data_IF_977327719974
#
_entry.id   IF_977327719974
#
_cell.length_a   1.000
_cell.length_b   1.000
_cell.length_c   1.000
_cell.angle_alpha   90.00
_cell.angle_beta   90.00
_cell.angle_gamma   90.00
#
_symmetry.space_group_name_H-M   'P 1'
#
loop_
_entity.id
_entity.type
_entity.pdbx_description
1 polymer ?
#
# COMPACT_ATOMS: atom_id res chain seq x y z
N UNK A 1 -16.08 -48.66 5.05
CA UNK A 1 -14.84 -48.27 4.98
C UNK A 1 -14.23 -47.47 4.02
N UNK A 2 -14.99 -47.50 2.89
CA UNK A 2 -14.78 -46.47 1.60
C UNK A 2 -15.23 -44.82 2.02
N UNK A 3 -15.99 -45.14 2.81
CA UNK A 3 -16.76 -43.38 3.64
C UNK A 3 -15.30 -43.17 4.02
N UNK A 4 -14.77 -43.70 4.78
CA UNK A 4 -14.08 -43.25 6.29
C UNK A 4 -12.61 -42.33 5.66
N UNK A 5 -11.85 -43.23 4.13
CA UNK A 5 -11.16 -42.48 3.38
C UNK A 5 -11.03 -41.32 3.20
N UNK A 6 -12.13 -40.91 1.95
CA UNK A 6 -13.20 -39.95 1.71
C UNK A 6 -13.02 -38.76 2.97
N UNK A 7 -13.13 -38.58 4.31
CA UNK A 7 -13.24 -38.06 5.19
C UNK A 7 -11.75 -37.72 5.37
N UNK A 8 -11.05 -38.82 6.03
CA UNK A 8 -9.38 -38.38 5.70
C UNK A 8 -8.24 -37.49 4.92
N UNK A 9 -9.24 -37.96 3.50
CA UNK A 9 -8.58 -37.04 2.60
C UNK A 9 -9.00 -35.63 2.43
N UNK A 10 -10.36 -35.27 3.02
CA UNK A 10 -10.86 -33.72 3.25
C UNK A 10 -10.27 -32.94 4.24
N UNK A 11 -9.69 -33.66 5.72
CA UNK A 11 -9.03 -32.95 6.17
C UNK A 11 -7.80 -32.68 6.49
N UNK A 12 -6.49 -33.38 5.05
CA UNK A 12 -5.63 -33.31 4.65
C UNK A 12 -5.58 -31.54 4.41
N UNK A 13 -6.83 -31.40 3.07
CA UNK A 13 -6.43 -30.22 2.74
C UNK A 13 -6.61 -28.61 3.39
N UNK A 14 -6.83 -28.80 4.70
CA UNK A 14 -7.02 -27.74 6.18
C UNK A 14 -5.57 -27.56 6.10
N UNK A 15 -4.73 -28.41 6.35
CA UNK A 15 -3.30 -28.08 6.66
C UNK A 15 -2.56 -27.10 5.91
N UNK A 16 -3.10 -27.67 4.66
CA UNK A 16 -2.30 -26.82 3.78
C UNK A 16 -3.01 -25.44 3.61
N UNK A 17 -4.08 -25.51 3.99
CA UNK A 17 -4.33 -24.04 3.82
C UNK A 17 -4.33 -22.55 4.59
N UNK A 18 -3.28 -23.09 5.90
CA UNK A 18 -2.51 -22.52 7.05
C UNK A 18 -1.10 -21.66 6.16
N UNK A 19 -1.46 -21.33 5.31
CA UNK A 19 0.14 -21.13 5.04
C UNK A 19 0.36 -19.87 5.94
N UNK A 20 1.06 -19.70 6.79
CA UNK A 20 1.84 -18.38 7.62
C UNK A 20 2.06 -17.56 6.22
N UNK A 21 1.14 -15.72 6.52
CA UNK A 21 1.88 -15.48 5.53
C UNK A 21 3.14 -14.84 6.11
N UNK A 22 3.96 -14.66 4.98
CA UNK A 22 5.34 -14.67 4.79
C UNK A 22 5.86 -12.83 5.62
N UNK A 23 6.34 -12.24 6.98
CA UNK A 23 6.24 -11.77 7.05
C UNK A 23 7.74 -11.27 6.94
N UNK A 24 7.98 -9.79 5.78
CA UNK A 24 9.36 -9.48 5.99
C UNK A 24 9.68 -8.05 6.13
N UNK A 25 10.61 -7.46 6.52
CA UNK A 25 10.47 -6.16 6.82
C UNK A 25 11.91 -5.59 5.35
N UNK A 26 11.60 -4.41 5.50
CA UNK A 26 12.83 -3.74 4.51
C UNK A 26 12.55 -2.06 4.92
N UNK A 27 13.94 -1.61 5.06
CA UNK A 27 14.41 0.03 5.21
C UNK A 27 15.06 0.15 4.17
N UNK A 28 15.33 -0.05 3.33
CA UNK A 28 15.62 0.60 2.04
C UNK A 28 14.76 1.37 0.80
N UNK A 29 13.56 2.25 1.59
CA UNK A 29 12.35 2.73 0.88
C UNK A 29 12.72 4.02 0.04
N UNK A 30 12.21 4.11 -0.66
CA UNK A 30 12.53 5.48 -1.73
C UNK A 30 11.23 6.45 -1.09
N UNK A 31 12.30 7.68 -1.47
CA UNK A 31 11.32 9.17 -1.37
C UNK A 31 11.07 9.91 -2.49
N UNK A 32 10.24 10.26 -3.02
CA UNK A 32 10.45 10.91 -4.20
C UNK A 32 9.06 11.41 -4.70
N UNK A 33 8.91 12.78 -5.37
CA UNK A 33 7.93 13.65 -6.01
C UNK A 33 7.16 12.73 -7.34
N UNK A 34 6.11 11.96 -7.32
CA UNK A 34 6.32 11.11 -8.08
C UNK A 34 4.75 11.92 -9.28
N UNK A 35 4.26 12.06 -8.93
CA UNK A 35 2.86 12.97 -9.64
C UNK A 35 2.68 14.28 -9.37
N UNK A 36 2.88 15.16 -10.67
CA UNK A 36 2.35 16.51 -10.37
C UNK A 36 1.29 16.61 -11.46
N UNK A 37 0.18 17.15 -10.62
CA UNK A 37 -1.25 16.78 -11.76
C UNK A 37 -1.86 18.45 -11.64
N UNK A 38 -2.15 18.89 -12.73
CA UNK A 38 -3.29 20.36 -12.74
C UNK A 38 -4.68 20.40 -12.65
N UNK A 39 -5.20 20.25 -11.88
CA UNK A 39 -6.97 20.71 -11.87
C UNK A 39 -6.92 22.29 -12.48
N UNK A 40 -8.05 22.79 -13.26
CA UNK A 40 -8.62 23.80 -13.16
C UNK A 40 -7.84 25.21 -11.93
N UNK A 41 -7.59 24.76 -11.12
CA UNK A 41 -7.42 25.53 -10.17
C UNK A 41 -6.70 25.19 -8.85
N UNK A 42 -6.01 24.29 -8.86
CA UNK A 42 -5.19 23.76 -7.69
C UNK A 42 -3.98 23.29 -8.90
N UNK A 43 -2.73 22.87 -8.09
CA UNK A 43 -1.29 22.14 -8.58
C UNK A 43 -1.23 21.11 -7.88
N UNK A 44 -1.51 20.01 -7.54
CA UNK A 44 -1.74 18.92 -6.82
C UNK A 44 -0.37 17.91 -7.15
N UNK A 45 0.30 18.33 -5.81
CA UNK A 45 1.75 17.53 -5.93
C UNK A 45 1.43 16.56 -5.23
N UNK A 46 1.69 14.90 -5.77
CA UNK A 46 1.93 13.52 -4.73
C UNK A 46 3.53 13.08 -4.72
N UNK A 47 3.86 12.80 -3.34
CA UNK A 47 5.17 12.23 -2.91
C UNK A 47 4.80 11.38 -2.32
N UNK A 48 5.51 10.66 -2.41
CA UNK A 48 5.69 8.82 -1.56
C UNK A 48 6.68 8.32 -1.22
N UNK A 49 6.90 8.49 0.47
CA UNK A 49 7.51 8.11 1.02
C UNK A 49 8.06 6.52 1.61
N UNK A 50 9.07 6.17 1.71
CA UNK A 50 9.49 4.67 1.62
C UNK A 50 8.75 3.57 0.95
N UNK A 51 8.88 4.39 0.22
CA UNK A 51 8.26 3.47 -1.21
C UNK A 51 8.73 2.47 -1.65
N UNK A 52 8.41 1.46 -2.20
CA UNK A 52 9.02 0.40 -3.53
C UNK A 52 9.38 1.04 -4.73
N UNK A 53 10.05 0.97 -5.42
CA UNK A 53 10.37 1.46 -6.52
C UNK A 53 9.26 0.78 -7.65
N UNK A 54 8.55 -0.03 -7.74
CA UNK A 54 8.06 -1.07 -8.53
C UNK A 54 6.76 -0.65 -8.72
N UNK A 55 6.37 -0.11 -7.35
CA UNK A 55 4.94 0.27 -7.13
C UNK A 55 4.54 1.82 -6.68
N UNK A 56 5.40 2.28 -6.35
CA UNK A 56 5.63 3.80 -6.88
C UNK A 56 4.47 4.37 -7.08
N UNK A 57 4.84 4.47 -8.23
CA UNK A 57 4.06 5.44 -9.21
C UNK A 57 2.75 5.41 -9.57
N UNK A 58 2.52 3.90 -9.28
CA UNK A 58 1.08 3.39 -9.50
C UNK A 58 0.14 3.47 -8.34
N UNK A 59 0.85 3.56 -7.33
CA UNK A 59 -0.07 4.00 -6.08
C UNK A 59 -0.02 6.10 -5.91
N UNK A 60 0.75 6.62 -6.21
CA UNK A 60 0.89 8.07 -6.07
C UNK A 60 -0.07 8.13 -7.31
N UNK A 61 -0.72 7.82 -8.52
CA UNK A 61 -1.50 8.11 -9.34
C UNK A 61 -3.18 7.35 -8.30
N UNK A 62 -3.21 6.85 -7.85
CA UNK A 62 -4.38 6.02 -7.13
C UNK A 62 -4.54 7.25 -5.83
N UNK A 63 -3.90 7.30 -4.84
CA UNK A 63 -3.81 8.15 -4.08
C UNK A 63 -3.93 10.07 -4.68
N UNK A 64 -4.15 10.26 -6.07
CA UNK A 64 -4.63 11.50 -6.81
C UNK A 64 -6.18 11.12 -6.90
N UNK A 65 -6.28 10.24 -7.33
CA UNK A 65 -8.05 9.83 -7.75
C UNK A 65 -8.69 9.95 -6.67
N UNK A 66 -7.98 8.92 -5.71
CA UNK A 66 -8.71 9.34 -4.10
C UNK A 66 -8.83 11.02 -3.41
N UNK A 67 -7.89 11.59 -3.94
CA UNK A 67 -7.93 12.81 -3.55
C UNK A 67 -9.09 13.60 -4.28
N UNK A 68 -9.11 13.63 -5.65
CA UNK A 68 -10.22 13.87 -6.57
C UNK A 68 -11.71 13.43 -6.23
N UNK A 69 -11.62 12.77 -5.46
CA UNK A 69 -12.95 11.99 -5.28
C UNK A 69 -13.24 12.67 -3.85
N UNK A 70 -12.90 13.05 -3.00
CA UNK A 70 -12.34 14.10 -1.44
C UNK A 70 -12.78 12.55 -0.82
N UNK A 71 -12.08 11.56 -1.40
CA UNK A 71 -11.98 10.63 0.19
C UNK A 71 -10.58 10.23 0.65
N UNK A 72 -9.81 10.86 0.74
CA UNK A 72 -8.67 11.36 1.83
C UNK A 72 -8.98 12.51 2.56
N UNK A 73 -8.18 12.36 3.78
CA UNK A 73 -8.04 13.33 4.68
C UNK A 73 -6.63 13.64 5.38
N UNK A 74 -5.88 14.08 5.66
CA UNK A 74 -4.90 14.35 6.15
C UNK A 74 -4.81 13.86 7.81
N UNK A 75 -3.35 13.32 8.14
CA UNK A 75 -3.07 12.59 9.49
C UNK A 75 -3.77 11.02 9.44
N UNK A 76 -4.35 10.42 8.26
CA UNK A 76 -5.27 9.18 8.40
C UNK A 76 -4.72 8.05 7.64
N UNK A 77 -4.30 7.32 7.82
CA UNK A 77 -4.21 6.16 7.29
C UNK A 77 -5.22 5.33 6.41
N UNK A 78 -4.44 5.41 5.23
CA UNK A 78 -5.41 4.77 3.97
C UNK A 78 -4.67 3.18 3.60
N UNK A 79 -5.63 2.29 2.82
CA UNK A 79 -5.07 1.00 2.49
C UNK A 79 -5.02 1.37 1.02
N UNK A 80 -4.22 1.50 0.16
CA UNK A 80 -4.34 1.56 -1.79
C UNK A 80 -3.82 0.49 -1.94
N UNK A 81 -4.89 -0.59 -3.17
CA UNK A 81 -4.93 -1.63 -3.36
C UNK A 81 -4.28 -1.21 -5.04
N UNK A 82 -3.28 -1.53 -5.18
CA UNK A 82 -2.40 -1.44 -6.38
C UNK A 82 -2.80 -2.56 -7.36
N UNK A 83 -1.75 -2.55 -8.25
CA UNK A 83 -2.45 -4.48 -9.51
C UNK A 83 -1.39 -5.22 -8.89
N UNK A 84 -0.36 -5.45 -7.75
CA UNK A 84 0.32 -6.39 -7.40
C UNK A 84 0.71 -6.51 -5.88
N UNK A 85 0.09 -5.37 -5.17
CA UNK A 85 0.05 -5.01 -3.76
C UNK A 85 -0.87 -4.07 -3.66
N UNK A 86 -1.68 -4.29 -2.66
CA UNK A 86 -1.95 -3.49 -1.52
C UNK A 86 -1.03 -2.87 -0.69
N UNK A 87 -0.89 -1.29 -0.72
CA UNK A 87 -0.04 -0.57 0.28
C UNK A 87 -0.51 0.07 1.80
N UNK A 88 -0.77 -0.16 2.39
CA UNK A 88 -0.96 0.80 3.41
C UNK A 88 -0.04 2.10 4.43
N UNK A 89 -0.72 3.05 4.70
CA UNK A 89 0.37 3.97 4.69
C UNK A 89 -0.53 5.48 5.47
N UNK A 90 0.69 6.25 5.37
CA UNK A 90 -0.45 7.53 6.27
C UNK A 90 -0.34 8.52 5.14
N UNK A 91 -1.28 9.17 5.30
CA UNK A 91 -1.46 10.45 4.05
C UNK A 91 -1.51 12.02 5.06
N UNK A 92 -0.63 12.89 4.67
CA UNK A 92 -0.58 14.24 5.15
C UNK A 92 -0.77 14.88 3.70
N UNK A 93 -1.68 15.90 3.95
CA UNK A 93 -2.31 16.85 3.08
C UNK A 93 -1.80 18.07 3.51
N UNK A 94 -1.60 19.12 2.82
CA UNK A 94 -1.03 20.73 2.90
C UNK A 94 -1.28 21.13 1.75
N UNK A 95 -1.74 22.71 2.12
CA UNK A 95 -2.46 23.00 0.96
C UNK A 95 -2.17 24.82 1.57
N UNK A 96 -1.13 25.13 -0.03
CA UNK A 96 -0.69 26.93 0.55
C UNK A 96 -1.67 27.15 -0.80
N UNK A 97 -2.47 28.62 -0.82
CA UNK A 97 -2.81 29.10 -1.88
C UNK A 97 -3.49 27.84 -2.66
N UNK A 98 -2.75 28.00 -4.08
CA UNK A 98 -3.47 27.02 -5.15
C UNK A 98 -2.38 25.99 -5.06
N UNK A 99 -1.85 25.55 -4.40
CA UNK A 99 -0.39 24.47 -4.19
C UNK A 99 -1.02 23.35 -3.59
N UNK A 100 -0.85 22.34 -3.84
CA UNK A 100 -1.13 21.16 -2.44
C UNK A 100 -0.81 19.72 -3.25
N UNK A 101 0.34 19.95 -1.74
CA UNK A 101 1.07 18.82 -1.18
C UNK A 101 0.64 17.60 -0.62
N UNK A 102 0.47 16.37 -1.53
CA UNK A 102 -0.11 15.31 -0.58
C UNK A 102 1.30 14.00 -0.58
N UNK A 103 1.78 13.54 0.78
CA UNK A 103 2.59 13.12 1.15
C UNK A 103 2.06 11.97 1.78
N UNK A 104 2.43 10.94 0.98
CA UNK A 104 1.91 8.94 1.15
C UNK A 104 3.03 8.49 1.78
N UNK A 105 3.25 7.74 3.35
CA UNK A 105 4.16 7.47 3.73
C UNK A 105 3.82 5.79 3.98
N UNK A 106 4.68 5.25 3.56
CA UNK A 106 4.24 3.69 3.47
C UNK A 106 5.03 3.42 4.75
N UNK A 107 3.82 2.11 5.31
CA UNK A 107 4.36 1.66 6.39
C UNK A 107 3.94 0.03 6.15
N UNK A 108 3.18 -0.76 5.55
CA UNK A 108 2.70 -2.29 5.18
C UNK A 108 2.56 -2.09 3.56
N UNK A 109 3.26 -2.93 3.40
CA UNK A 109 2.79 -3.49 1.85
C UNK A 109 2.41 -5.06 1.54
N UNK A 110 1.45 -5.12 1.82
CA UNK A 110 0.49 -6.76 1.18
C UNK A 110 0.88 -7.20 -0.14
N UNK A 111 1.14 -7.79 -0.53
CA UNK A 111 1.72 -8.34 -2.00
C UNK A 111 0.43 -9.65 -2.20
N UNK A 112 0.17 -9.46 -3.59
CA UNK A 112 -0.89 -10.60 -3.78
C UNK A 112 -0.11 -11.75 -4.29
N UNK A 113 0.62 -12.21 -3.75
CA UNK A 113 1.98 -13.09 -3.40
C UNK A 113 1.91 -14.06 -2.32
N UNK A 114 1.48 -13.18 -0.66
CA UNK A 114 0.73 -13.11 0.28
C UNK A 114 2.22 -13.11 0.78
N UNK A 115 3.48 -12.53 0.58
CA UNK A 115 4.34 -11.69 1.12
C UNK A 115 3.34 -10.22 1.59
N UNK A 116 4.11 -10.02 3.12
CA UNK A 116 3.59 -8.83 3.82
C UNK A 116 5.22 -8.17 4.38
N UNK A 117 5.55 -7.15 3.37
CA UNK A 117 6.33 -6.37 3.83
C UNK A 117 6.07 -5.09 4.92
N UNK A 118 6.95 -4.96 5.59
CA UNK A 118 6.27 -3.71 7.21
C UNK A 118 7.90 -3.07 6.80
N UNK A 119 7.28 -1.72 6.65
CA UNK A 119 8.56 -0.70 6.88
C UNK A 119 9.52 -0.74 7.92
N UNK A 120 10.19 -1.03 8.34
CA UNK A 120 11.22 -0.89 9.65
C UNK A 120 12.22 0.55 9.39
N UNK A 121 11.64 1.84 9.88
CA UNK A 121 12.52 2.62 10.43
C UNK A 121 14.07 2.47 10.86
N UNK A 122 15.58 2.67 9.83
CA UNK A 122 16.66 2.53 10.83
C UNK A 122 16.40 3.57 11.44
N UNK A 123 16.27 3.56 13.09
CA UNK A 123 17.50 4.37 14.04
C UNK A 123 19.23 3.96 13.94
N UNK A 124 19.42 4.33 13.01
CA UNK A 124 21.19 4.58 13.62
C UNK A 124 21.61 5.60 14.49
#
# INVERSE_FOLDING_TARGET
MKKLILSILLLTQIAFAQEKKKIETYSFGQNGMELIAKSSKDVVIISTFNAKMTIREEIARKVYSLYAENKLETNKKYTISGNEASVTGNCVIRKKNNLIAIDFYYEKIEWYSGLIEIYKKFLG
#
